data_IF_938843710733
#
_entry.id   IF_938843710733
#
_cell.length_a   1.000
_cell.length_b   1.000
_cell.length_c   1.000
_cell.angle_alpha   90.00
_cell.angle_beta   90.00
_cell.angle_gamma   90.00
#
_symmetry.space_group_name_H-M   'P 1'
#
loop_
_entity.id
_entity.type
_entity.pdbx_description
1 polymer ?
#
# COMPACT_ATOMS: atom_id res chain seq x y z
N UNK A 1 -57.68 49.44 45.73
CA UNK A 1 -57.13 48.08 45.50
C UNK A 1 -56.32 48.37 44.32
N UNK A 2 -54.98 47.97 44.24
CA UNK A 2 -54.16 47.23 43.07
C UNK A 2 -52.90 45.94 43.81
N UNK A 3 -53.81 45.39 42.54
CA UNK A 3 -52.89 44.39 43.03
C UNK A 3 -52.84 43.43 41.77
N UNK A 4 -52.05 44.45 41.09
CA UNK A 4 -51.47 43.85 39.47
C UNK A 4 -49.99 43.62 39.52
N UNK A 5 -49.04 44.33 40.21
CA UNK A 5 -47.93 43.83 40.13
C UNK A 5 -47.16 42.87 40.40
N UNK A 6 -47.66 41.68 40.95
CA UNK A 6 -46.47 40.65 41.81
C UNK A 6 -46.96 39.45 40.87
N UNK A 7 -47.99 39.22 40.47
CA UNK A 7 -48.68 38.40 39.91
C UNK A 7 -47.43 38.08 38.22
N UNK A 8 -47.79 39.09 37.77
CA UNK A 8 -46.86 38.87 36.46
C UNK A 8 -45.61 38.74 36.22
N UNK A 9 -44.55 38.78 37.39
CA UNK A 9 -42.94 38.66 37.72
C UNK A 9 -43.08 37.14 38.03
N UNK A 10 -43.84 36.07 38.55
CA UNK A 10 -43.96 34.42 38.67
C UNK A 10 -44.16 33.80 37.54
N UNK A 11 -45.19 34.41 36.51
CA UNK A 11 -45.82 33.84 35.61
C UNK A 11 -44.85 33.90 34.40
N UNK A 12 -43.86 34.83 34.50
CA UNK A 12 -42.48 35.06 32.86
C UNK A 12 -41.59 33.86 33.59
N UNK A 13 -41.45 33.56 34.86
CA UNK A 13 -40.51 32.66 35.63
C UNK A 13 -40.75 31.22 34.76
N UNK A 14 -42.76 31.26 35.05
CA UNK A 14 -42.97 29.66 34.81
C UNK A 14 -42.54 29.46 33.26
N UNK A 15 -43.06 30.43 32.26
CA UNK A 15 -42.81 30.28 31.34
C UNK A 15 -41.80 30.09 30.51
N UNK A 16 -40.71 30.37 31.07
CA UNK A 16 -39.39 30.58 30.57
C UNK A 16 -39.04 29.17 31.20
N UNK A 17 -39.19 28.76 32.25
CA UNK A 17 -38.90 27.36 32.88
C UNK A 17 -39.30 26.08 31.91
N UNK A 18 -40.58 26.28 31.49
CA UNK A 18 -41.32 25.14 30.77
C UNK A 18 -40.47 25.29 29.64
N UNK A 19 -39.90 26.38 28.72
CA UNK A 19 -39.80 26.39 27.36
C UNK A 19 -38.29 25.31 27.61
N UNK A 20 -37.36 25.63 28.57
CA UNK A 20 -35.96 25.05 28.36
C UNK A 20 -35.99 23.79 28.35
N UNK A 21 -37.32 22.62 29.43
CA UNK A 21 -37.26 21.83 29.65
C UNK A 21 -37.90 20.96 28.29
N UNK A 22 -38.72 21.88 27.39
CA UNK A 22 -39.17 21.32 26.01
C UNK A 22 -38.17 21.18 25.42
N UNK A 23 -37.31 21.70 25.38
CA UNK A 23 -35.82 22.01 24.41
C UNK A 23 -34.94 20.59 24.53
N UNK A 24 -34.73 20.53 25.66
CA UNK A 24 -34.21 19.11 26.29
C UNK A 24 -34.79 17.74 25.29
N UNK A 25 -35.90 17.44 25.09
CA UNK A 25 -36.16 16.48 24.85
C UNK A 25 -36.34 15.83 23.13
N UNK A 26 -34.99 16.83 22.43
CA UNK A 26 -34.34 16.65 21.21
C UNK A 26 -33.08 16.86 20.55
N UNK A 27 -32.14 16.38 21.64
CA UNK A 27 -31.21 15.52 21.54
C UNK A 27 -31.79 13.82 21.79
N UNK A 28 -32.02 13.10 20.87
CA UNK A 28 -31.65 11.66 20.48
C UNK A 28 -30.03 11.49 20.26
N UNK A 29 -29.41 11.19 21.73
CA UNK A 29 -28.57 9.94 21.40
C UNK A 29 -28.75 9.74 19.97
N UNK A 30 -27.47 9.95 19.03
CA UNK A 30 -27.34 9.51 17.43
C UNK A 30 -26.21 8.23 18.02
N UNK A 31 -27.27 6.86 17.99
CA UNK A 31 -26.88 5.98 18.17
C UNK A 31 -25.52 5.81 17.65
N UNK A 32 -24.30 5.84 18.42
CA UNK A 32 -23.00 5.79 17.64
C UNK A 32 -22.57 4.12 17.29
N UNK A 33 -22.80 4.39 15.15
CA UNK A 33 -23.30 2.88 14.91
C UNK A 33 -21.99 2.17 15.24
N UNK A 34 -21.79 1.06 15.09
CA UNK A 34 -20.82 -0.10 16.18
C UNK A 34 -19.39 0.19 15.21
N UNK A 35 -18.28 0.26 15.18
CA UNK A 35 -17.25 0.48 15.12
C UNK A 35 -17.53 -0.77 13.53
N UNK A 36 -17.41 0.19 12.62
CA UNK A 36 -17.26 -0.65 11.01
C UNK A 36 -16.02 -1.29 11.57
N UNK A 37 -15.62 -2.86 11.99
CA UNK A 37 -14.39 -3.56 11.43
C UNK A 37 -14.11 -3.79 10.01
N UNK A 38 -13.52 -2.33 9.62
CA UNK A 38 -13.01 -2.44 8.18
C UNK A 38 -11.95 -3.59 8.66
N UNK A 39 -12.07 -5.33 7.69
CA UNK A 39 -11.05 -5.86 7.57
C UNK A 39 -9.83 -5.54 6.88
N UNK A 40 -8.83 -4.30 7.22
CA UNK A 40 -7.98 -4.14 6.26
C UNK A 40 -7.09 -5.40 5.64
N UNK A 41 -6.88 -4.77 4.50
CA UNK A 41 -6.21 -6.25 3.63
C UNK A 41 -5.06 -6.34 3.75
N UNK A 42 -4.32 -7.33 4.35
CA UNK A 42 -3.29 -7.22 4.68
C UNK A 42 -1.94 -6.74 3.69
N UNK A 43 -1.38 -6.95 3.83
CA UNK A 43 0.26 -6.63 2.72
C UNK A 43 0.44 -7.92 1.81
N UNK A 44 0.62 -7.97 1.35
CA UNK A 44 0.68 -9.32 -0.11
C UNK A 44 2.11 -9.10 -0.81
N UNK A 45 3.22 -9.62 -1.02
CA UNK A 45 3.75 -10.35 -1.95
C UNK A 45 4.04 -11.70 -2.42
N UNK A 46 3.96 -11.98 -3.46
CA UNK A 46 4.38 -13.73 -3.82
C UNK A 46 4.96 -13.66 -5.09
N UNK A 47 5.40 -14.51 -5.35
CA UNK A 47 5.71 -15.20 -6.78
C UNK A 47 6.36 -16.13 -6.51
N UNK A 48 6.69 -16.76 -8.14
CA UNK A 48 7.63 -18.29 -8.12
C UNK A 48 8.62 -17.86 -8.94
N UNK A 49 9.92 -18.53 -8.19
CA UNK A 49 11.51 -18.43 -9.13
C UNK A 49 11.31 -20.15 -9.98
N UNK A 50 11.98 -19.60 -11.13
CA UNK A 50 12.60 -20.76 -11.73
C UNK A 50 13.82 -20.36 -12.53
N UNK A 51 14.70 -21.54 -12.73
CA UNK A 51 15.84 -21.46 -13.21
C UNK A 51 16.71 -20.83 -11.91
N UNK A 52 18.40 -21.05 -12.48
CA UNK A 52 19.35 -21.15 -11.07
C UNK A 52 19.26 -21.62 -10.10
N UNK A 53 20.61 -21.86 -9.49
CA UNK A 53 20.61 -23.13 -8.47
C UNK A 53 19.79 -22.90 -7.22
N UNK A 54 19.84 -21.92 -6.37
CA UNK A 54 19.54 -21.27 -4.95
C UNK A 54 18.10 -21.41 -4.70
N UNK A 55 16.97 -20.81 -5.83
CA UNK A 55 15.50 -20.95 -5.58
C UNK A 55 14.96 -21.19 -6.61
N UNK A 56 15.18 -22.35 -8.06
CA UNK A 56 14.55 -22.86 -8.62
C UNK A 56 13.29 -23.56 -8.17
N UNK A 57 12.23 -23.52 -8.90
CA UNK A 57 10.71 -24.22 -8.42
C UNK A 57 10.09 -23.77 -6.97
N UNK A 58 10.72 -22.78 -6.47
CA UNK A 58 10.33 -22.19 -5.16
C UNK A 58 8.88 -20.80 -5.05
N UNK A 59 8.45 -21.49 -4.19
CA UNK A 59 7.04 -20.33 -4.24
C UNK A 59 7.58 -19.51 -3.34
N UNK A 60 7.85 -17.81 -3.57
CA UNK A 60 7.95 -16.79 -2.35
C UNK A 60 7.22 -16.25 -2.21
N UNK A 61 6.56 -16.42 -0.43
CA UNK A 61 5.83 -15.51 0.17
C UNK A 61 5.71 -14.69 1.28
N UNK A 62 6.31 -13.46 1.15
CA UNK A 62 6.60 -12.10 2.06
C UNK A 62 5.69 -12.40 3.46
N UNK A 63 6.11 -12.42 4.69
CA UNK A 63 5.07 -12.15 5.98
C UNK A 63 6.62 -10.65 6.72
N UNK A 64 5.44 -10.93 7.64
CA UNK A 64 6.35 -9.71 8.65
C UNK A 64 6.77 -8.26 8.38
N UNK A 65 5.85 -8.13 7.53
CA UNK A 65 6.10 -6.70 7.06
C UNK A 65 6.84 -5.52 7.90
N UNK A 66 7.67 -4.51 7.23
CA UNK A 66 8.14 -3.35 7.45
C UNK A 66 7.58 -2.32 7.10
N UNK A 67 6.72 -1.54 7.84
CA UNK A 67 5.65 -0.74 7.81
C UNK A 67 6.74 0.22 7.86
N UNK A 68 7.87 0.99 8.41
CA UNK A 68 8.49 1.77 8.03
C UNK A 68 9.40 1.72 6.84
N UNK A 69 9.79 1.03 5.85
CA UNK A 69 10.34 0.92 4.37
C UNK A 69 9.63 0.47 3.74
N UNK A 70 8.10 -0.50 4.14
CA UNK A 70 7.56 -0.73 2.93
C UNK A 70 6.81 0.75 2.50
N UNK A 71 6.88 0.88 1.28
CA UNK A 71 6.70 2.16 0.67
C UNK A 71 5.66 1.80 -0.69
N UNK A 72 4.30 2.05 -0.79
CA UNK A 72 3.60 2.20 -2.34
C UNK A 72 2.86 3.20 -2.56
N UNK A 73 3.43 4.72 -3.29
CA UNK A 73 3.40 6.06 -3.54
C UNK A 73 4.12 6.73 -4.97
N UNK A 74 3.26 7.01 -5.31
CA UNK A 74 3.30 8.09 -6.43
C UNK A 74 4.80 9.72 -6.07
N UNK A 75 5.46 9.58 -6.68
CA UNK A 75 6.63 10.66 -6.25
C UNK A 75 7.01 11.80 -7.27
N UNK A 76 5.81 12.94 -6.74
CA UNK A 76 5.92 13.97 -8.14
C UNK A 76 7.13 14.64 -8.28
N UNK A 77 8.29 14.85 -7.43
CA UNK A 77 9.72 14.75 -7.85
C UNK A 77 10.43 14.41 -8.50
N UNK A 78 9.99 12.75 -9.51
CA UNK A 78 10.26 12.31 -10.34
C UNK A 78 9.46 11.76 -11.11
N UNK A 79 8.07 11.92 -10.95
CA UNK A 79 7.26 11.48 -11.71
C UNK A 79 6.74 9.86 -11.95
N UNK A 80 7.41 9.08 -11.12
CA UNK A 80 7.38 7.51 -10.62
C UNK A 80 6.57 7.41 -9.93
N UNK A 81 5.80 6.05 -10.04
CA UNK A 81 5.33 5.19 -8.25
C UNK A 81 6.30 4.66 -8.38
N UNK A 82 6.63 4.77 -6.92
CA UNK A 82 7.63 3.51 -6.27
C UNK A 82 6.67 2.47 -5.09
N UNK A 83 7.46 0.93 -5.53
CA UNK A 83 6.38 0.33 -4.91
C UNK A 83 8.13 -0.57 -4.39
N UNK A 84 7.91 -0.43 -2.80
CA UNK A 84 9.23 -0.86 -2.42
C UNK A 84 8.89 -1.84 -0.85
N UNK A 85 8.89 -3.18 -0.88
CA UNK A 85 8.42 -4.01 0.26
C UNK A 85 9.85 -4.56 0.81
N UNK A 86 9.80 -4.48 2.08
CA UNK A 86 10.66 -5.45 3.15
C UNK A 86 9.79 -5.75 3.93
N UNK A 87 10.18 -7.28 4.09
CA UNK A 87 9.37 -8.28 4.55
C UNK A 87 10.42 -9.63 4.89
N UNK A 88 9.76 -10.72 5.73
CA UNK A 88 11.03 -11.49 5.57
C UNK A 88 10.16 -12.94 4.76
N UNK A 89 11.22 -13.44 4.23
CA UNK A 89 11.12 -15.07 3.63
C UNK A 89 12.33 -15.78 4.22
N UNK A 90 11.73 -17.15 4.23
CA UNK A 90 12.24 -17.83 5.30
C UNK A 90 13.40 -17.28 6.36
N UNK A 91 12.66 -17.01 7.22
CA UNK A 91 13.60 -16.22 8.10
C UNK A 91 14.51 -15.22 7.79
N UNK A 92 14.76 -15.00 6.75
CA UNK A 92 15.90 -13.71 6.23
C UNK A 92 15.20 -12.59 5.32
N UNK A 93 16.05 -11.42 5.30
CA UNK A 93 15.39 -10.59 4.89
C UNK A 93 14.83 -10.35 3.61
N UNK A 94 13.85 -9.74 3.09
CA UNK A 94 13.29 -10.52 1.98
C UNK A 94 12.96 -8.79 1.31
N UNK A 95 13.13 -8.33 -0.10
CA UNK A 95 12.79 -7.07 -0.42
C UNK A 95 12.75 -6.94 -1.93
N UNK A 96 11.90 -6.21 -2.42
CA UNK A 96 11.36 -6.20 -4.11
C UNK A 96 11.20 -4.31 -4.23
N UNK A 97 12.02 -3.85 -5.12
CA UNK A 97 11.72 -2.48 -5.18
C UNK A 97 11.30 -2.58 -7.11
N UNK A 98 10.29 -1.51 -7.30
CA UNK A 98 9.99 -1.71 -8.51
C UNK A 98 9.52 0.30 -8.62
N UNK A 99 9.91 0.86 -9.83
CA UNK A 99 9.78 2.18 -10.08
C UNK A 99 9.22 1.83 -11.83
N UNK A 100 8.01 2.68 -11.65
CA UNK A 100 7.14 2.72 -12.74
C UNK A 100 6.82 4.40 -13.52
N UNK A 101 6.62 4.65 -14.86
CA UNK A 101 5.95 5.88 -14.56
C UNK A 101 4.93 5.88 -14.59
N UNK A 102 4.14 7.29 -13.38
CA UNK A 102 2.50 7.31 -13.87
C UNK A 102 2.07 6.48 -12.60
N UNK A 103 0.89 7.27 -12.16
CA UNK A 103 0.43 7.37 -10.91
C UNK A 103 -1.07 6.34 -11.21
N UNK A 104 -1.64 5.49 -12.48
CA UNK A 104 -2.57 4.88 -12.54
C UNK A 104 -2.80 3.43 -12.99
N UNK A 105 -3.34 2.78 -13.32
CA UNK A 105 -3.52 1.35 -13.31
C UNK A 105 -3.31 1.16 -14.88
N UNK A 106 -2.52 0.25 -15.36
CA UNK A 106 -2.06 0.13 -16.70
C UNK A 106 -1.14 -0.68 -16.52
N UNK A 107 -0.28 -1.21 -18.26
CA UNK A 107 0.67 -1.89 -18.31
C UNK A 107 1.71 -1.48 -18.36
N UNK A 108 3.18 -2.28 -17.96
CA UNK A 108 4.25 -1.41 -18.18
C UNK A 108 5.40 -2.48 -18.16
N UNK A 109 6.82 -2.24 -19.37
CA UNK A 109 7.04 -2.92 -19.86
C UNK A 109 8.68 -2.41 -19.18
N UNK A 110 9.17 -2.85 -18.29
CA UNK A 110 10.62 -2.69 -17.71
C UNK A 110 11.51 -3.68 -18.69
N UNK A 111 12.58 -2.69 -19.03
CA UNK A 111 13.83 -3.79 -19.64
C UNK A 111 14.97 -3.12 -19.33
N UNK A 112 15.89 -4.23 -19.15
CA UNK A 112 17.42 -3.96 -19.46
C UNK A 112 17.67 -2.81 -20.48
N UNK A 113 18.48 -1.74 -20.62
CA UNK A 113 18.96 -1.05 -21.74
C UNK A 113 19.95 -1.88 -21.90
N UNK A 114 20.07 -1.13 -23.56
CA UNK A 114 20.82 -2.23 -24.75
C UNK A 114 22.01 -0.93 -25.56
N UNK A 115 23.13 -0.53 -25.04
CA UNK A 115 23.86 -1.37 -24.07
C UNK A 115 23.51 -1.40 -22.48
N UNK A 116 24.13 -2.50 -22.31
CA UNK A 116 23.89 -1.88 -20.34
C UNK A 116 24.45 -0.83 -19.76
N UNK A 117 23.61 -0.24 -18.97
CA UNK A 117 24.22 1.10 -18.36
C UNK A 117 25.04 0.45 -17.14
N UNK A 118 25.89 1.32 -16.68
CA UNK A 118 26.35 1.24 -15.40
C UNK A 118 25.87 1.53 -14.05
N UNK A 119 24.33 2.69 -14.28
CA UNK A 119 23.64 2.56 -13.52
C UNK A 119 22.48 2.71 -14.16
N UNK A 120 21.63 2.10 -14.03
CA UNK A 120 19.98 1.71 -14.48
C UNK A 120 19.17 3.26 -13.83
N UNK A 121 18.19 3.84 -15.04
CA UNK A 121 17.64 5.02 -14.38
C UNK A 121 16.43 4.15 -13.48
N UNK A 122 15.77 5.62 -12.58
CA UNK A 122 14.86 4.98 -11.78
C UNK A 122 13.42 4.31 -12.35
N UNK A 123 13.10 5.15 -13.56
CA UNK A 123 12.28 5.40 -14.04
C UNK A 123 11.89 3.29 -14.73
N UNK A 124 13.21 3.04 -15.05
CA UNK A 124 12.76 0.91 -15.48
C UNK A 124 13.41 0.05 -14.31
N UNK A 125 13.59 0.82 -13.19
CA UNK A 125 14.33 0.16 -11.96
C UNK A 125 13.59 -0.81 -11.13
N UNK A 126 13.86 -2.31 -10.91
CA UNK A 126 13.40 -3.36 -10.97
C UNK A 126 14.20 -4.06 -9.93
N UNK A 127 14.10 -4.50 -8.76
CA UNK A 127 15.39 -5.24 -7.56
C UNK A 127 14.40 -6.27 -7.12
N UNK A 128 15.38 -7.24 -6.62
CA UNK A 128 14.38 -8.57 -5.76
C UNK A 128 15.86 -8.55 -5.18
N UNK A 129 15.85 -8.37 -3.48
CA UNK A 129 16.67 -9.16 -2.64
C UNK A 129 16.15 -10.22 -2.12
N UNK A 130 16.46 -11.54 -1.90
CA UNK A 130 16.23 -12.75 -1.08
C UNK A 130 17.25 -13.32 -0.52
N UNK A 131 17.09 -13.14 1.34
CA UNK A 131 18.52 -13.09 1.79
C UNK A 131 19.85 -12.36 1.44
N UNK A 132 20.74 -12.88 0.86
CA UNK A 132 22.16 -11.93 0.65
C UNK A 132 21.99 -11.60 -0.71
N UNK A 133 21.39 -12.37 -1.58
CA UNK A 133 21.28 -12.53 -3.11
C UNK A 133 20.51 -11.36 -3.89
N UNK A 134 20.99 -10.24 -4.59
CA UNK A 134 20.43 -8.97 -5.40
C UNK A 134 20.09 -9.84 -6.56
N UNK A 135 18.70 -9.65 -7.21
CA UNK A 135 18.53 -9.81 -8.52
C UNK A 135 18.01 -9.19 -9.20
N UNK A 136 18.40 -9.00 -10.48
CA UNK A 136 18.70 -7.51 -11.39
C UNK A 136 17.77 -7.74 -12.21
N UNK A 137 16.79 -6.71 -12.96
CA UNK A 137 16.05 -7.08 -14.18
C UNK A 137 16.77 -7.54 -15.08
N UNK A 138 16.63 -8.14 -16.02
CA UNK A 138 16.38 -8.09 -17.90
C UNK A 138 15.49 -7.93 -18.21
N UNK A 139 14.23 -8.24 -17.76
CA UNK A 139 12.99 -7.80 -18.04
C UNK A 139 11.87 -7.98 -17.45
N UNK A 140 10.73 -7.23 -17.07
CA UNK A 140 10.01 -7.09 -16.78
C UNK A 140 8.61 -6.76 -17.19
N UNK A 141 7.54 -7.72 -16.85
CA UNK A 141 6.21 -7.34 -17.36
C UNK A 141 5.10 -6.64 -16.26
N UNK A 142 4.55 -5.56 -15.93
CA UNK A 142 4.21 -5.32 -14.66
C UNK A 142 2.61 -4.81 -15.52
N UNK A 143 1.64 -5.24 -14.58
CA UNK A 143 0.49 -5.03 -14.75
C UNK A 143 -0.20 -4.38 -13.52
N UNK A 144 -0.62 -3.19 -13.43
CA UNK A 144 -1.02 -2.53 -11.93
C UNK A 144 -2.60 -2.20 -12.45
N UNK A 145 -3.18 -3.45 -11.81
CA UNK A 145 -5.01 -3.63 -11.91
C UNK A 145 -5.76 -2.50 -10.73
N UNK A 146 -5.36 -1.85 -9.54
CA UNK A 146 -5.83 -1.06 -8.83
C UNK A 146 -4.33 -0.35 -8.44
N UNK A 147 -5.07 1.24 -8.59
CA UNK A 147 -4.25 2.31 -8.13
C UNK A 147 -5.61 3.15 -7.34
N UNK A 148 -5.38 2.95 -5.94
CA UNK A 148 -6.83 3.90 -5.28
C UNK A 148 -5.84 5.46 -4.56
N UNK A 149 -6.57 5.88 -4.32
CA UNK A 149 -6.36 7.04 -2.61
C UNK A 149 -5.26 6.03 -1.65
N UNK A 150 -4.50 7.87 -1.14
CA UNK A 150 -3.82 7.73 -0.25
C UNK A 150 -4.47 6.64 1.01
N UNK A 151 -3.80 5.74 1.81
CA UNK A 151 -4.54 5.02 3.01
C UNK A 151 -5.36 3.46 2.05
N UNK A 152 -5.28 3.46 0.95
CA UNK A 152 -6.13 2.06 0.47
C UNK A 152 -4.73 1.60 -0.24
N UNK A 153 -5.13 1.06 -1.62
CA UNK A 153 -4.53 0.21 -1.82
C UNK A 153 -3.84 0.25 -3.16
N UNK A 154 -2.24 -0.10 -3.52
CA UNK A 154 -1.95 -0.30 -5.06
C UNK A 154 -1.89 -1.80 -5.30
N UNK A 155 -2.60 -2.06 -6.30
CA UNK A 155 -2.56 -3.46 -6.72
C UNK A 155 -2.16 -3.89 -8.22
N UNK A 156 -1.03 -5.00 -8.06
CA UNK A 156 -0.32 -5.71 -9.57
C UNK A 156 0.27 -7.34 -9.43
N UNK A 157 0.19 -7.27 -10.65
CA UNK A 157 0.75 -8.37 -11.21
C UNK A 157 2.30 -8.13 -11.73
N UNK A 158 3.12 -9.14 -11.60
CA UNK A 158 4.37 -9.19 -12.42
C UNK A 158 4.90 -10.60 -12.84
N UNK A 159 5.52 -10.48 -13.80
CA UNK A 159 6.57 -11.75 -14.48
C UNK A 159 8.04 -11.24 -15.29
N UNK A 160 8.75 -12.32 -15.10
CA UNK A 160 10.02 -11.23 -16.38
C UNK A 160 11.11 -12.46 -15.69
N UNK A 161 12.53 -11.39 -16.75
CA UNK A 161 13.59 -12.17 -16.64
C UNK A 161 14.56 -11.64 -15.48
N UNK A 162 15.29 -12.40 -14.81
CA UNK A 162 16.73 -11.73 -13.79
C UNK A 162 17.44 -12.21 -13.62
N UNK A 163 18.25 -11.49 -13.63
CA UNK A 163 20.01 -12.15 -13.54
C UNK A 163 20.50 -11.92 -11.92
N UNK A 164 20.79 -13.49 -11.58
CA UNK A 164 21.59 -13.65 -10.47
C UNK A 164 23.12 -13.89 -10.45
N UNK A 165 23.77 -12.55 -9.93
CA UNK A 165 25.43 -12.76 -10.19
C UNK A 165 25.72 -13.41 -8.75
N UNK A 166 25.22 -13.61 -7.89
CA UNK A 166 25.63 -13.99 -6.84
C UNK A 166 25.54 -15.74 -6.46
N UNK A 167 24.57 -16.10 -6.48
CA UNK A 167 24.48 -17.88 -6.34
C UNK A 167 24.91 -18.54 -8.21
N UNK A 168 24.65 -17.34 -8.81
CA UNK A 168 25.24 -17.91 -10.30
C UNK A 168 25.94 -17.13 -11.39
N UNK A 169 27.45 -16.90 -10.92
CA UNK A 169 28.32 -16.36 -11.66
C UNK A 169 28.39 -16.84 -12.68
N UNK A 170 27.66 -17.91 -13.71
CA UNK A 170 27.93 -17.90 -15.05
C UNK A 170 26.22 -16.69 -16.11
N UNK A 171 25.94 -16.24 -14.63
CA UNK A 171 24.48 -15.97 -15.75
C UNK A 171 23.74 -15.95 -16.04
N UNK A 172 23.52 -17.18 -16.07
CA UNK A 172 21.96 -17.84 -16.50
C UNK A 172 20.58 -17.57 -15.63
N UNK A 173 19.62 -17.14 -16.93
CA UNK A 173 18.46 -16.30 -15.95
C UNK A 173 17.51 -16.98 -15.45
N UNK A 174 17.22 -16.01 -14.31
CA UNK A 174 15.98 -16.75 -13.36
C UNK A 174 14.79 -16.01 -14.02
N UNK A 175 13.65 -16.92 -13.77
CA UNK A 175 12.20 -16.25 -14.50
C UNK A 175 11.31 -16.82 -13.01
N UNK A 176 10.60 -14.96 -13.01
CA UNK A 176 9.82 -14.91 -12.08
C UNK A 176 8.10 -15.01 -12.66
N UNK A 177 7.69 -16.01 -12.07
CA UNK A 177 6.05 -16.41 -12.88
C UNK A 177 5.03 -15.84 -11.55
N UNK A 178 4.07 -15.72 -12.06
CA UNK A 178 3.06 -15.29 -10.92
C UNK A 178 2.71 -14.44 -10.05
N UNK A 179 3.58 -13.55 -10.09
CA UNK A 179 4.18 -12.44 -9.48
C UNK A 179 3.07 -11.82 -8.95
N UNK A 180 2.56 -11.21 -7.82
CA UNK A 180 1.60 -10.38 -6.90
C UNK A 180 2.00 -9.53 -5.97
N UNK A 181 1.66 -7.75 -6.46
CA UNK A 181 1.38 -7.31 -4.87
C UNK A 181 0.11 -6.51 -4.41
N UNK A 182 -0.04 -6.58 -3.09
CA UNK A 182 -1.10 -5.73 -3.03
C UNK A 182 -1.07 -4.89 -1.85
N UNK A 183 -0.39 -3.63 -2.04
CA UNK A 183 0.53 -3.15 -0.57
C UNK A 183 -0.11 -2.04 0.29
N UNK A 184 -0.19 -1.35 0.73
CA UNK A 184 -1.24 -0.13 1.50
C UNK A 184 -0.43 1.36 1.02
N UNK A 185 -1.48 1.63 0.10
CA UNK A 185 -0.78 3.58 -0.26
C UNK A 185 -0.45 4.33 0.44
N UNK A 186 0.89 4.59 0.52
CA UNK A 186 1.61 5.42 1.58
C UNK A 186 1.49 7.41 1.33
N UNK A 187 1.35 7.26 -0.14
CA UNK A 187 1.37 8.40 -0.41
C UNK A 187 0.64 8.90 -0.99
#
# INVERSE_FOLDING_TARGET
>A
MKVTAFFYKYMLLFFALTAVVALQSACKEEENPPPVIINEEENEVSFIVNGGSAYNGKYITFSDFNDLVTKAAYIDSTGLTHIAALAQWDNANAHIEIYFPGDTTGYYFLQEPQPPLFEIPDDRYFTITLDNAVLFVKYLNLTISKYDEVGKRIAGTFNGQLYDYYHNPNGEIININNGVFNLKRTQ
#
